data_IF_501225430117
#
_entry.id   IF_501225430117
#
_cell.length_a   1.000
_cell.length_b   1.000
_cell.length_c   1.000
_cell.angle_alpha   90.00
_cell.angle_beta   90.00
_cell.angle_gamma   90.00
#
_symmetry.space_group_name_H-M   'P 1'
#
loop_
_entity.id
_entity.type
_entity.pdbx_description
1 polymer ?
#
# COMPACT_ATOMS: atom_id res chain seq x y z
N UNK A 1 48.72 -6.35 -6.55
CA UNK A 1 48.73 -7.22 -5.24
C UNK A 1 47.22 -7.21 -5.29
N UNK A 2 46.39 -9.00 -5.69
CA UNK A 2 45.29 -9.20 -5.60
C UNK A 2 44.47 -8.81 -4.39
N UNK A 3 43.60 -8.64 -4.00
CA UNK A 3 42.85 -8.03 -2.74
C UNK A 3 42.09 -9.39 -2.17
N UNK A 4 42.00 -9.23 -0.57
CA UNK A 4 42.07 -11.09 -0.25
C UNK A 4 39.96 -11.15 -0.32
N UNK A 5 39.53 -10.64 -0.69
CA UNK A 5 38.32 -10.80 -1.73
C UNK A 5 38.22 -11.61 -2.97
N UNK A 6 39.36 -11.25 -4.05
CA UNK A 6 39.04 -11.80 -4.79
C UNK A 6 39.61 -13.44 -5.02
N UNK A 7 40.29 -13.95 -3.58
CA UNK A 7 40.28 -14.81 -3.47
C UNK A 7 39.76 -15.95 -3.35
N UNK A 8 38.40 -15.49 -3.12
CA UNK A 8 37.00 -16.49 -2.78
C UNK A 8 36.00 -16.03 -4.08
N UNK A 9 36.41 -15.53 -5.13
CA UNK A 9 35.54 -15.68 -6.62
C UNK A 9 35.38 -16.87 -7.16
N UNK A 10 35.93 -18.14 -6.31
CA UNK A 10 36.70 -19.51 -7.54
C UNK A 10 36.02 -20.65 -6.69
N UNK A 11 34.99 -20.20 -5.40
CA UNK A 11 34.81 -21.46 -4.59
C UNK A 11 33.34 -21.73 -4.42
N UNK A 12 32.98 -22.86 -5.67
CA UNK A 12 31.86 -23.03 -5.51
C UNK A 12 31.66 -24.12 -4.69
N UNK A 13 30.98 -23.67 -3.29
CA UNK A 13 30.26 -24.58 -2.30
C UNK A 13 29.20 -25.92 -2.79
N UNK A 14 29.60 -27.15 -3.21
CA UNK A 14 29.08 -28.07 -3.16
C UNK A 14 28.24 -28.49 -1.58
N UNK A 15 26.65 -28.24 -1.94
CA UNK A 15 26.33 -28.13 -0.78
C UNK A 15 25.53 -29.99 -0.53
N UNK A 16 25.74 -30.82 -1.59
CA UNK A 16 25.45 -32.53 -1.54
C UNK A 16 26.53 -33.37 -0.62
N UNK A 17 27.59 -32.60 -0.43
CA UNK A 17 28.63 -33.10 0.33
C UNK A 17 28.55 -33.06 1.71
N UNK A 18 27.58 -32.09 2.36
CA UNK A 18 27.01 -31.75 4.10
C UNK A 18 26.36 -32.93 4.42
N UNK A 19 26.96 -34.51 4.94
CA UNK A 19 26.35 -35.26 5.92
C UNK A 19 25.59 -34.28 7.11
N UNK A 20 24.49 -34.53 7.23
CA UNK A 20 23.39 -34.21 8.04
C UNK A 20 23.93 -35.31 9.11
N UNK A 21 24.02 -34.35 10.20
CA UNK A 21 25.17 -34.98 11.68
C UNK A 21 23.68 -34.78 12.33
N UNK A 22 23.35 -35.79 12.35
CA UNK A 22 22.65 -36.08 13.56
C UNK A 22 23.01 -36.00 14.68
N UNK A 23 22.81 -35.28 15.66
CA UNK A 23 22.95 -35.01 16.81
C UNK A 23 22.53 -36.24 17.99
N UNK A 24 23.06 -36.77 18.37
CA UNK A 24 23.20 -38.18 19.02
C UNK A 24 22.34 -37.64 20.82
N UNK A 25 21.51 -38.55 21.22
CA UNK A 25 20.79 -37.74 22.32
C UNK A 25 21.56 -37.50 23.18
N UNK A 26 22.90 -37.90 23.62
CA UNK A 26 23.75 -36.91 24.67
C UNK A 26 24.27 -35.99 24.51
N UNK A 27 24.68 -35.27 23.39
CA UNK A 27 25.36 -34.77 22.90
C UNK A 27 24.00 -33.36 22.83
N UNK A 28 22.64 -33.21 22.40
CA UNK A 28 21.75 -32.80 22.58
C UNK A 28 21.31 -32.57 24.16
N UNK A 29 21.32 -33.29 25.10
CA UNK A 29 21.75 -33.39 26.19
C UNK A 29 22.57 -32.46 26.83
N UNK A 30 23.69 -32.32 26.10
CA UNK A 30 25.07 -31.88 26.38
C UNK A 30 25.08 -30.06 26.40
N UNK A 31 24.11 -30.25 25.09
CA UNK A 31 24.12 -28.71 24.55
C UNK A 31 22.93 -28.08 25.54
N UNK A 32 22.23 -29.10 25.76
CA UNK A 32 21.03 -28.59 26.89
C UNK A 32 21.20 -27.96 28.03
N UNK A 33 22.02 -29.09 28.41
CA UNK A 33 22.64 -28.78 30.14
C UNK A 33 23.40 -27.14 30.10
N UNK A 34 24.42 -26.94 28.88
CA UNK A 34 25.10 -25.62 28.69
C UNK A 34 24.30 -24.48 28.32
N UNK A 35 22.91 -24.59 27.49
CA UNK A 35 22.73 -23.17 27.46
C UNK A 35 21.80 -23.04 28.54
N UNK A 36 21.24 -24.08 29.68
CA UNK A 36 20.52 -24.05 31.02
C UNK A 36 21.51 -23.29 32.32
N UNK A 37 22.99 -23.79 32.25
CA UNK A 37 23.71 -22.53 32.99
C UNK A 37 24.03 -21.40 32.68
N UNK A 38 24.45 -21.13 31.03
CA UNK A 38 24.65 -20.12 30.79
C UNK A 38 23.49 -19.04 30.99
N UNK A 39 22.74 -19.28 30.77
CA UNK A 39 20.92 -18.17 30.90
C UNK A 39 20.65 -18.84 32.36
N UNK A 40 20.72 -17.68 33.25
CA UNK A 40 20.52 -17.82 34.80
C UNK A 40 19.84 -16.42 35.21
N UNK A 41 18.11 -17.20 35.90
CA UNK A 41 17.24 -16.40 35.80
C UNK A 41 17.88 -15.17 36.82
N UNK A 42 16.98 -14.04 36.87
CA UNK A 42 16.88 -13.23 37.88
C UNK A 42 16.09 -13.61 38.97
N UNK A 43 16.71 -13.38 39.81
CA UNK A 43 15.81 -13.02 41.18
C UNK A 43 14.25 -12.46 41.06
N UNK A 44 13.43 -13.42 41.41
CA UNK A 44 12.32 -12.38 41.41
C UNK A 44 11.97 -11.64 42.64
N UNK A 45 11.67 -10.59 43.27
CA UNK A 45 10.86 -9.73 44.18
C UNK A 45 9.35 -9.73 44.24
N UNK A 46 9.01 -11.09 44.92
CA UNK A 46 7.39 -11.33 44.97
C UNK A 46 6.22 -10.03 45.30
N UNK A 47 5.14 -10.05 44.61
CA UNK A 47 3.89 -9.38 44.38
C UNK A 47 2.90 -10.17 44.10
N UNK A 48 1.76 -9.92 44.26
CA UNK A 48 0.89 -10.50 44.10
C UNK A 48 -0.14 -10.87 42.60
N UNK A 49 -0.25 -12.31 42.63
CA UNK A 49 -1.36 -12.38 41.59
C UNK A 49 -2.23 -11.63 41.41
N UNK A 50 -2.67 -10.92 40.46
CA UNK A 50 -4.04 -10.38 39.79
C UNK A 50 -3.98 -11.59 38.74
N UNK A 51 -4.81 -12.46 38.88
CA UNK A 51 -5.52 -13.21 37.83
C UNK A 51 -6.77 -12.06 37.03
N UNK A 52 -6.06 -12.06 36.11
CA UNK A 52 -6.73 -11.28 34.86
C UNK A 52 -7.44 -11.63 34.18
N UNK A 53 -8.56 -12.28 34.88
CA UNK A 53 -10.32 -12.64 33.90
C UNK A 53 -10.18 -11.25 33.31
N UNK A 54 -10.51 -11.72 31.83
CA UNK A 54 -11.18 -11.07 31.09
C UNK A 54 -12.37 -10.58 31.39
N UNK A 55 -12.81 -9.35 31.80
CA UNK A 55 -14.29 -8.60 31.99
C UNK A 55 -13.93 -7.49 32.08
N UNK A 56 -15.17 -7.03 31.14
CA UNK A 56 -15.42 -5.79 30.62
C UNK A 56 -14.93 -4.52 31.66
N UNK A 57 -14.62 -3.30 31.54
CA UNK A 57 -14.75 -2.06 32.01
C UNK A 57 -14.53 -1.44 33.02
N UNK A 58 -13.60 -0.33 33.36
CA UNK A 58 -13.12 0.93 34.35
C UNK A 58 -13.10 1.70 33.50
N UNK A 59 -13.14 2.97 33.41
CA UNK A 59 -13.38 3.69 32.37
C UNK A 59 -12.43 5.45 34.04
N UNK A 60 -11.50 5.49 34.15
CA UNK A 60 -11.07 7.13 34.35
C UNK A 60 -9.71 7.61 34.28
N UNK A 61 -9.90 9.22 34.37
CA UNK A 61 -9.13 9.40 32.88
C UNK A 61 -7.71 10.87 33.51
N UNK A 62 -6.74 10.34 32.31
CA UNK A 62 -4.96 11.28 32.72
C UNK A 62 -4.68 10.81 31.50
N UNK A 63 -4.47 11.79 30.22
CA UNK A 63 -4.62 12.96 30.15
C UNK A 63 -4.52 13.35 28.52
N UNK A 64 -5.46 13.85 28.20
CA UNK A 64 -5.18 14.74 26.26
C UNK A 64 -3.90 15.31 26.21
N UNK A 65 -3.42 14.80 25.17
CA UNK A 65 -2.42 15.02 24.01
C UNK A 65 -2.71 14.74 23.01
N UNK A 66 -3.25 14.89 22.27
CA UNK A 66 -3.68 14.65 20.57
C UNK A 66 -4.76 13.53 20.38
N UNK A 67 -5.99 14.17 20.49
CA UNK A 67 -7.22 13.37 20.82
C UNK A 67 -7.91 12.55 19.59
N UNK A 68 -7.29 13.19 18.46
CA UNK A 68 -7.51 12.65 16.82
C UNK A 68 -6.77 11.07 16.58
N UNK A 69 -5.84 10.79 17.17
CA UNK A 69 -4.33 9.58 16.91
C UNK A 69 -5.13 9.07 18.00
N UNK A 70 -5.43 8.91 19.35
CA UNK A 70 -5.67 8.27 20.02
C UNK A 70 -7.44 7.79 20.30
N UNK A 71 -8.12 8.48 20.02
CA UNK A 71 -9.31 8.24 19.44
C UNK A 71 -9.44 6.77 18.65
N UNK A 72 -8.74 7.20 17.17
CA UNK A 72 -8.76 6.41 16.18
C UNK A 72 -8.08 5.17 16.57
N UNK A 73 -6.76 4.69 17.50
CA UNK A 73 -6.19 3.78 18.02
C UNK A 73 -6.86 3.25 19.14
N UNK A 74 -7.86 3.57 19.70
CA UNK A 74 -8.75 3.20 20.98
C UNK A 74 -9.93 2.11 20.01
N UNK A 75 -10.30 2.48 18.84
CA UNK A 75 -11.16 2.64 18.31
C UNK A 75 -11.23 1.06 17.24
N UNK A 76 -9.51 1.22 16.54
CA UNK A 76 -9.47 -0.07 15.82
C UNK A 76 -8.87 -1.10 16.61
N UNK A 77 -8.52 -1.20 17.95
CA UNK A 77 -8.32 -2.08 18.67
C UNK A 77 -9.66 -3.17 19.36
N UNK A 78 -10.64 -2.34 19.11
CA UNK A 78 -12.33 -2.40 19.61
C UNK A 78 -12.97 -2.96 18.21
N UNK A 79 -13.15 -2.40 17.43
CA UNK A 79 -13.84 -2.45 15.90
C UNK A 79 -12.90 -3.32 14.77
N UNK A 80 -13.20 -4.73 15.39
CA UNK A 80 -12.90 -5.84 14.01
C UNK A 80 -14.25 -5.30 12.79
N UNK A 81 -12.97 -5.50 11.54
CA UNK A 81 -13.59 -4.93 10.21
C UNK A 81 -14.06 -3.43 9.88
N UNK A 82 -13.45 -2.77 10.45
CA UNK A 82 -13.81 -1.47 10.78
C UNK A 82 -12.48 -1.00 9.97
N UNK A 83 -11.16 -1.29 9.95
CA UNK A 83 -10.13 0.00 9.95
C UNK A 83 -10.09 0.15 8.06
N UNK A 84 -10.25 -0.15 7.45
CA UNK A 84 -10.48 0.57 6.09
C UNK A 84 -10.74 1.67 6.44
N UNK A 85 -12.21 2.03 6.84
CA UNK A 85 -13.24 2.78 6.49
C UNK A 85 -12.26 3.72 7.71
N UNK A 86 -11.61 3.57 8.55
CA UNK A 86 -10.93 4.48 9.69
C UNK A 86 -9.97 5.39 8.82
N UNK A 87 -8.93 4.42 8.31
CA UNK A 87 -7.94 4.94 7.95
C UNK A 87 -8.24 5.64 6.86
N UNK A 88 -9.51 5.70 5.78
CA UNK A 88 -9.91 6.17 5.10
C UNK A 88 -10.37 7.28 5.21
N UNK A 89 -10.74 7.83 6.43
CA UNK A 89 -11.41 8.51 7.33
C UNK A 89 -12.98 8.76 6.38
N UNK A 90 -13.68 7.28 6.68
CA UNK A 90 -14.68 7.01 5.68
C UNK A 90 -15.70 6.60 7.34
N UNK A 91 -17.33 6.97 7.41
CA UNK A 91 -17.57 6.61 7.85
C UNK A 91 -17.64 5.22 8.46
N UNK A 92 -17.73 5.08 9.34
CA UNK A 92 -18.17 3.49 10.19
C UNK A 92 -18.90 2.67 9.47
N UNK A 93 -19.23 1.30 9.14
CA UNK A 93 -19.97 -0.02 8.39
C UNK A 93 -20.39 0.58 6.84
N UNK A 94 -19.39 1.67 6.14
CA UNK A 94 -19.92 2.11 4.58
C UNK A 94 -19.35 1.79 3.60
N UNK A 95 -18.42 0.94 4.10
CA UNK A 95 -17.52 -0.10 3.34
C UNK A 95 -17.80 -1.57 4.04
N UNK A 96 -18.39 -2.18 4.66
CA UNK A 96 -18.92 -3.25 4.72
C UNK A 96 -19.34 -4.42 3.97
N UNK A 97 -19.62 -3.78 3.41
CA UNK A 97 -20.47 -4.58 2.01
C UNK A 97 -19.50 -5.06 0.99
N UNK A 98 -18.14 -4.12 1.10
CA UNK A 98 -17.81 -3.99 -0.14
C UNK A 98 -16.06 -5.08 0.27
N UNK A 99 -16.16 -5.61 1.86
CA UNK A 99 -14.83 -5.98 2.06
C UNK A 99 -15.21 -7.11 2.87
N UNK A 100 -13.44 -7.69 3.12
CA UNK A 100 -13.71 -9.70 3.42
C UNK A 100 -12.71 -9.29 5.21
N UNK A 101 -13.32 -9.53 5.92
CA UNK A 101 -12.73 -9.90 7.02
C UNK A 101 -11.69 -10.88 6.86
N UNK A 102 -10.69 -10.76 7.37
CA UNK A 102 -9.65 -11.98 7.14
C UNK A 102 -9.00 -12.02 8.56
N UNK A 103 -8.33 -11.54 9.06
CA UNK A 103 -8.00 -11.90 10.51
C UNK A 103 -6.86 -12.81 10.56
N UNK A 104 -6.19 -13.43 9.50
CA UNK A 104 -4.80 -13.98 9.68
C UNK A 104 -3.74 -13.31 9.65
N UNK A 105 -2.98 -14.04 10.14
CA UNK A 105 -1.24 -13.81 10.42
C UNK A 105 -0.55 -14.70 10.31
N UNK A 106 0.95 -13.84 9.38
CA UNK A 106 2.36 -14.40 9.25
C UNK A 106 3.07 -14.12 9.87
N UNK A 107 3.82 -14.84 10.10
CA UNK A 107 5.30 -14.59 11.16
C UNK A 107 6.34 -15.08 10.47
N UNK A 108 7.29 -14.36 10.42
CA UNK A 108 8.54 -14.46 9.69
C UNK A 108 9.83 -13.24 10.19
N UNK A 109 11.17 -13.52 10.51
CA UNK A 109 11.80 -12.60 10.56
C UNK A 109 11.42 -12.30 12.25
N UNK A 110 10.81 -13.33 13.16
CA UNK A 110 10.14 -12.27 14.46
C UNK A 110 9.12 -11.18 14.73
N UNK A 111 8.74 -10.95 13.53
CA UNK A 111 7.64 -9.80 12.80
C UNK A 111 6.37 -10.60 12.23
N UNK A 112 5.76 -9.78 13.02
CA UNK A 112 4.19 -10.56 12.96
C UNK A 112 3.14 -9.83 11.92
N UNK A 113 2.94 -9.89 10.85
CA UNK A 113 1.85 -9.12 10.30
C UNK A 113 0.63 -9.83 9.70
N UNK A 114 -0.49 -9.55 10.47
CA UNK A 114 -1.45 -9.69 10.36
C UNK A 114 -2.50 -8.99 9.08
N UNK A 115 -3.02 -9.34 8.40
CA UNK A 115 -4.21 -9.14 7.43
C UNK A 115 -5.69 -8.98 8.00
N UNK A 116 -5.69 -8.07 8.23
CA UNK A 116 -7.74 -7.87 9.60
C UNK A 116 -8.45 -7.89 7.83
N UNK A 117 -8.22 -6.64 7.06
CA UNK A 117 -9.32 -6.79 6.32
C UNK A 117 -8.68 -6.31 4.33
N UNK A 118 -9.51 -7.24 3.42
CA UNK A 118 -9.11 -7.02 2.15
C UNK A 118 -10.45 -6.27 1.41
N UNK A 119 -10.22 -5.39 0.93
CA UNK A 119 -11.38 -5.59 -0.56
C UNK A 119 -10.61 -4.85 -1.36
N UNK A 120 -11.26 -5.30 -2.69
CA UNK A 120 -11.34 -4.92 -3.83
C UNK A 120 -11.70 -3.60 -4.80
N UNK A 121 -11.49 -2.45 -4.95
CA UNK A 121 -11.47 -2.04 -5.49
C UNK A 121 -11.12 -2.00 -7.65
N UNK A 122 -11.51 -0.56 -8.04
CA UNK A 122 -11.38 -0.39 -9.39
C UNK A 122 -9.55 -0.83 -10.16
N UNK A 123 -9.40 -1.18 -10.03
CA UNK A 123 -7.84 -1.40 -10.58
C UNK A 123 -6.96 -1.47 -9.59
N UNK A 124 -6.98 -1.86 -8.15
CA UNK A 124 -6.55 -2.06 -6.89
C UNK A 124 -6.93 -3.02 -5.93
N UNK A 125 -6.06 -3.48 -5.17
CA UNK A 125 -6.28 -3.79 -3.99
C UNK A 125 -5.95 -3.18 -2.37
N UNK A 126 -6.79 -3.26 -1.58
CA UNK A 126 -6.96 -2.33 -0.21
C UNK A 126 -6.53 -3.65 0.94
N UNK A 127 -5.72 -3.36 2.02
CA UNK A 127 -4.96 -4.20 2.78
C UNK A 127 -5.36 -3.43 3.98
N UNK A 128 -5.69 -3.50 4.73
CA UNK A 128 -6.22 -3.37 6.44
C UNK A 128 -5.05 -3.77 7.32
N UNK A 129 -3.98 -3.68 7.70
CA UNK A 129 -2.38 -4.86 8.09
C UNK A 129 -2.51 -4.10 9.61
N UNK A 130 -1.78 -5.11 10.64
CA UNK A 130 -1.29 -5.01 11.39
C UNK A 130 0.04 -5.95 11.48
N UNK A 131 0.82 -4.84 11.90
CA UNK A 131 2.40 -5.54 12.03
C UNK A 131 2.72 -5.01 13.91
N UNK A 132 2.88 -5.89 14.13
CA UNK A 132 3.96 -6.27 14.97
C UNK A 132 5.48 -6.49 15.35
N UNK A 133 6.58 -6.17 16.20
CA UNK A 133 7.72 -6.15 15.35
C UNK A 133 8.36 -6.06 16.87
N UNK A 134 7.80 -6.78 18.01
CA UNK A 134 8.14 -6.78 19.29
C UNK A 134 9.18 -8.00 19.33
N UNK A 135 8.98 -8.70 18.94
CA UNK A 135 10.53 -10.01 18.87
C UNK A 135 11.58 -9.50 18.01
N UNK A 136 11.20 -8.82 17.12
CA UNK A 136 12.37 -8.10 16.04
C UNK A 136 13.30 -7.33 16.86
N UNK A 137 14.48 -7.39 16.79
CA UNK A 137 15.91 -6.86 17.15
C UNK A 137 16.33 -6.07 16.46
N UNK A 138 14.75 -4.89 16.49
CA UNK A 138 15.14 -3.19 16.34
C UNK A 138 16.54 -2.58 16.13
N UNK A 139 17.35 -2.72 17.80
CA UNK A 139 18.43 -2.18 17.92
C UNK A 139 19.97 -2.47 17.17
N UNK A 140 19.66 -4.36 16.68
CA UNK A 140 20.82 -4.77 15.71
C UNK A 140 20.67 -4.28 14.73
N UNK A 141 20.01 -3.53 13.95
CA UNK A 141 19.91 -2.50 12.88
C UNK A 141 20.17 -0.64 13.12
N UNK A 142 20.69 -0.77 14.29
CA UNK A 142 20.96 0.72 14.93
C UNK A 142 19.19 1.44 15.32
N UNK A 143 18.15 0.24 14.86
CA UNK A 143 17.02 1.25 15.25
C UNK A 143 16.09 1.70 16.50
N UNK A 144 15.65 2.69 16.82
CA UNK A 144 15.02 2.80 17.89
C UNK A 144 13.93 1.80 18.01
N UNK A 145 13.46 1.54 19.53
CA UNK A 145 12.28 0.33 19.99
C UNK A 145 11.00 0.88 19.49
N UNK A 146 10.74 2.22 18.98
CA UNK A 146 9.66 2.98 18.63
C UNK A 146 9.41 2.77 16.81
N UNK A 147 10.56 2.75 15.95
CA UNK A 147 10.61 2.90 14.99
C UNK A 147 9.57 1.88 14.76
N UNK A 148 8.75 2.56 13.48
CA UNK A 148 7.79 1.65 12.69
C UNK A 148 8.35 0.97 11.46
N UNK A 149 7.53 -0.73 11.80
CA UNK A 149 8.13 -1.17 10.60
C UNK A 149 6.85 -1.64 9.27
N UNK A 150 7.19 -0.75 8.33
CA UNK A 150 6.45 -0.52 7.49
C UNK A 150 6.14 -2.12 6.23
N UNK A 151 4.92 -2.26 5.47
CA UNK A 151 5.13 -3.00 4.45
C UNK A 151 5.51 -2.22 3.22
N UNK A 152 6.72 -3.73 3.15
CA UNK A 152 7.18 -3.49 1.58
C UNK A 152 6.69 -4.08 0.32
N UNK A 153 7.42 -4.67 -0.14
CA UNK A 153 7.51 -4.97 -1.10
C UNK A 153 6.05 -6.38 -1.45
N UNK A 154 5.32 -6.43 -2.13
CA UNK A 154 3.66 -7.11 -1.74
C UNK A 154 3.54 -8.07 -3.57
N UNK A 155 3.47 -9.28 -3.52
CA UNK A 155 2.95 -10.23 -4.43
C UNK A 155 1.43 -10.67 -3.82
N UNK A 156 0.68 -10.39 -5.38
CA UNK A 156 -0.88 -10.30 -4.90
C UNK A 156 -1.36 -11.71 -5.79
N UNK A 157 -1.65 -12.90 -5.39
CA UNK A 157 -2.10 -13.71 -6.50
C UNK A 157 -3.90 -13.87 -6.28
N UNK A 158 -4.09 -13.75 -7.38
CA UNK A 158 -5.75 -13.53 -7.79
C UNK A 158 -6.02 -14.69 -8.98
N UNK A 159 -6.93 -15.87 -8.03
CA UNK A 159 -6.82 -17.27 -9.04
C UNK A 159 -5.50 -17.71 -9.83
N UNK A 160 -5.02 -17.43 -11.23
CA UNK A 160 -4.23 -17.72 -11.77
C UNK A 160 -2.98 -16.73 -11.63
N UNK A 161 -3.09 -15.41 -11.57
CA UNK A 161 -3.02 -14.13 -12.35
C UNK A 161 -2.28 -13.80 -10.92
N UNK A 162 -0.90 -13.39 -11.12
CA UNK A 162 0.07 -12.66 -10.11
C UNK A 162 0.33 -11.02 -10.14
N UNK A 163 0.16 -10.51 -9.49
CA UNK A 163 0.04 -8.72 -9.42
C UNK A 163 1.48 -8.48 -8.54
N UNK A 164 2.79 -7.85 -9.42
CA UNK A 164 3.82 -7.39 -8.06
C UNK A 164 4.30 -6.13 -9.43
N UNK A 165 5.20 -5.94 -8.50
CA UNK A 165 5.78 -4.40 -8.97
C UNK A 165 4.99 -3.42 -9.86
N UNK A 166 3.73 -3.61 -9.36
CA UNK A 166 2.94 -2.40 -9.62
C UNK A 166 2.92 -1.48 -8.28
N UNK A 167 2.69 -0.29 -8.97
CA UNK A 167 2.52 1.06 -7.88
C UNK A 167 1.48 0.37 -6.37
N UNK A 168 2.65 0.91 -5.92
CA UNK A 168 1.95 0.88 -4.21
C UNK A 168 1.75 2.02 -3.34
N UNK A 169 0.78 1.83 -2.27
CA UNK A 169 0.85 2.82 -1.50
C UNK A 169 0.85 2.56 -0.07
N UNK A 170 1.15 3.03 1.21
CA UNK A 170 0.89 3.55 2.01
C UNK A 170 -0.07 4.27 2.31
N UNK A 171 -1.35 4.03 2.35
CA UNK A 171 -2.12 5.28 2.27
C UNK A 171 -2.17 5.67 4.20
N UNK A 172 -2.59 6.95 4.51
CA UNK A 172 -2.20 7.55 5.52
C UNK A 172 -1.09 7.47 6.82
N UNK A 173 -1.10 8.03 7.65
CA UNK A 173 -0.50 7.97 8.54
C UNK A 173 -0.50 6.76 9.43
N UNK A 174 0.50 5.87 9.81
CA UNK A 174 0.20 5.27 10.44
C UNK A 174 -0.34 4.76 11.65
N UNK A 175 -1.37 4.41 12.25
CA UNK A 175 -1.97 4.25 13.60
C UNK A 175 -0.84 3.08 14.63
N UNK A 176 -0.62 3.93 15.63
CA UNK A 176 0.25 3.14 17.07
C UNK A 176 -0.89 2.56 18.00
N UNK A 177 -0.65 1.54 17.84
CA UNK A 177 -1.98 0.67 18.85
C UNK A 177 -1.24 0.78 20.43
N UNK A 178 -2.04 0.18 21.05
CA UNK A 178 -1.81 0.35 22.40
C UNK A 178 -0.47 -0.96 22.97
N UNK A 179 -0.89 -1.70 22.26
CA UNK A 179 0.13 -3.54 22.38
C UNK A 179 1.30 -3.25 21.60
N UNK A 180 1.54 -1.77 21.10
CA UNK A 180 2.92 -1.47 20.45
C UNK A 180 2.96 -2.00 18.72
N UNK A 181 1.61 -2.57 18.46
CA UNK A 181 2.25 -2.67 16.83
C UNK A 181 1.43 -1.15 16.30
N UNK A 182 1.95 -1.51 15.03
CA UNK A 182 1.34 -0.19 14.15
C UNK A 182 0.27 -0.94 13.09
N UNK A 183 -0.89 0.12 12.73
CA UNK A 183 -2.09 -0.42 11.78
C UNK A 183 -1.94 0.35 10.53
N UNK A 184 -1.77 -0.37 9.49
CA UNK A 184 -1.29 0.00 7.81
C UNK A 184 -2.93 -0.06 6.83
N UNK A 185 -3.23 0.97 6.01
CA UNK A 185 -4.05 1.04 5.00
C UNK A 185 -2.50 0.69 4.09
N UNK A 186 -2.57 -0.31 3.18
CA UNK A 186 -1.96 -0.86 2.07
C UNK A 186 -2.90 -1.01 0.74
N UNK A 187 -2.60 -0.05 -0.25
CA UNK A 187 -3.02 -0.14 -1.90
C UNK A 187 -2.16 -0.91 -2.64
N UNK A 188 -2.02 -1.47 -3.36
CA UNK A 188 -1.27 -2.00 -4.39
C UNK A 188 -2.46 -2.04 -5.92
N UNK A 189 -1.59 -1.06 -7.07
CA UNK A 189 -2.39 -0.98 -7.57
C UNK A 189 -2.25 -2.85 -8.49
N UNK A 190 -3.25 -3.32 -9.13
CA UNK A 190 -3.41 -4.52 -9.88
C UNK A 190 -3.38 -3.48 -11.42
N UNK A 191 -2.50 -3.39 -11.88
CA UNK A 191 -2.61 -2.97 -13.12
C UNK A 191 -1.88 -3.47 -14.42
N UNK A 192 -0.81 -4.69 -13.66
CA UNK A 192 0.76 -5.29 -14.11
C UNK A 192 -0.01 -6.35 -13.56
N UNK A 193 0.25 -7.54 -14.58
CA UNK A 193 0.25 -9.14 -14.22
C UNK A 193 0.31 -9.77 -15.22
N UNK A 194 1.43 -11.07 -14.21
CA UNK A 194 1.95 -12.25 -14.58
C UNK A 194 0.96 -12.96 -15.13
N UNK A 195 0.16 -13.24 -16.19
CA UNK A 195 -0.93 -14.50 -16.29
C UNK A 195 -0.48 -15.44 -16.53
N UNK A 196 1.06 -16.43 -16.87
CA UNK A 196 0.85 -17.36 -17.31
C UNK A 196 1.91 -18.16 -15.87
N UNK A 197 2.06 -17.40 -15.23
CA UNK A 197 3.18 -17.63 -13.68
C UNK A 197 4.62 -17.86 -13.98
N UNK A 198 5.01 -17.50 -15.01
CA UNK A 198 6.70 -17.14 -15.63
C UNK A 198 7.66 -16.19 -14.28
N UNK A 199 6.76 -15.31 -13.78
CA UNK A 199 7.18 -14.38 -12.99
C UNK A 199 7.84 -13.00 -13.59
N UNK A 200 7.34 -12.97 -15.18
CA UNK A 200 7.01 -11.66 -15.79
C UNK A 200 5.97 -11.05 -16.25
N UNK A 201 5.55 -9.87 -16.10
CA UNK A 201 4.49 -8.99 -16.68
C UNK A 201 4.29 -9.36 -17.96
N UNK A 202 2.92 -10.18 -17.86
CA UNK A 202 2.53 -9.99 -19.50
C UNK A 202 1.31 -9.21 -20.06
N UNK A 203 0.97 -8.56 -19.03
CA UNK A 203 -0.32 -7.44 -19.75
C UNK A 203 -0.05 -5.93 -18.52
N UNK A 204 -0.02 -4.97 -19.27
CA UNK A 204 0.04 -3.40 -18.73
C UNK A 204 -1.33 -2.92 -18.71
N UNK A 205 -1.76 -1.66 -17.49
CA UNK A 205 -3.04 -1.04 -18.30
C UNK A 205 -4.32 -1.76 -17.85
N UNK A 206 -3.87 -3.40 -16.83
CA UNK A 206 -5.51 -4.22 -16.27
C UNK A 206 -6.31 -3.77 -15.90
N UNK A 207 -7.38 -3.84 -15.72
CA UNK A 207 -8.28 -3.63 -14.12
C UNK A 207 -8.85 -4.63 -14.04
N UNK A 208 -8.79 -4.84 -12.78
CA UNK A 208 -9.10 -6.25 -12.38
C UNK A 208 -11.01 -6.12 -12.53
N UNK A 209 -11.44 -5.81 -12.11
CA UNK A 209 -12.99 -5.09 -11.79
C UNK A 209 -13.70 -5.90 -13.71
N UNK A 210 -12.74 -5.50 -14.78
CA UNK A 210 -12.74 -5.69 -15.99
C UNK A 210 -13.04 -7.09 -16.26
N UNK A 211 -12.20 -8.02 -15.61
CA UNK A 211 -11.68 -8.96 -15.79
C UNK A 211 -12.26 -10.59 -14.88
N UNK A 212 -12.71 -10.27 -13.87
CA UNK A 212 -13.02 -11.07 -12.77
C UNK A 212 -14.71 -11.00 -12.45
N UNK A 213 -15.22 -12.73 -12.73
CA UNK A 213 -16.38 -13.05 -12.25
C UNK A 213 -17.33 -12.09 -11.23
N UNK A 214 -18.46 -11.83 -11.58
CA UNK A 214 -18.58 -11.23 -10.66
C UNK A 214 -19.77 -12.12 -9.60
N UNK A 215 -20.17 -13.67 -10.09
CA UNK A 215 -20.64 -14.60 -9.18
C UNK A 215 -19.44 -15.29 -8.76
N UNK A 216 -18.18 -15.54 -9.03
CA UNK A 216 -17.37 -15.98 -8.42
C UNK A 216 -16.94 -15.71 -7.09
N UNK A 217 -16.03 -16.59 -6.29
CA UNK A 217 -14.95 -15.93 -5.09
C UNK A 217 -13.71 -16.40 -5.54
N UNK A 218 -13.02 -15.42 -5.35
CA UNK A 218 -11.29 -15.62 -5.84
C UNK A 218 -10.53 -16.06 -4.69
N UNK A 219 -9.66 -17.37 -4.55
CA UNK A 219 -8.95 -17.57 -3.86
C UNK A 219 -7.88 -16.51 -3.90
N UNK A 220 -7.30 -15.66 -2.76
CA UNK A 220 -6.20 -14.56 -2.54
C UNK A 220 -5.22 -15.19 -1.95
N UNK A 221 -3.82 -15.19 -2.61
CA UNK A 221 -2.40 -15.23 -1.67
C UNK A 221 -1.82 -13.84 -1.87
N UNK A 222 -1.55 -13.16 -0.90
CA UNK A 222 -1.26 -12.13 -0.43
C UNK A 222 0.37 -12.14 0.54
N UNK A 223 1.46 -12.12 -0.33
CA UNK A 223 2.82 -12.16 0.30
C UNK A 223 3.81 -10.91 0.03
N UNK A 224 3.86 -10.88 1.59
CA UNK A 224 4.71 -10.21 1.73
C UNK A 224 6.21 -10.54 1.17
N UNK A 225 6.90 -9.93 0.63
CA UNK A 225 8.66 -10.13 0.02
C UNK A 225 9.75 -9.43 1.02
N UNK A 226 9.26 -8.37 1.47
CA UNK A 226 9.91 -7.60 2.04
C UNK A 226 9.05 -6.30 2.99
N UNK A 227 9.56 -6.02 4.37
CA UNK A 227 8.98 -5.24 4.93
C UNK A 227 10.45 -3.87 5.19
N UNK A 228 10.17 -2.48 5.10
CA UNK A 228 10.82 -1.81 4.99
C UNK A 228 10.89 -0.92 6.52
N UNK A 229 11.71 -0.29 6.97
CA UNK A 229 11.99 0.64 7.74
C UNK A 229 12.99 1.64 7.55
N UNK A 230 12.46 2.73 7.93
CA UNK A 230 12.79 4.82 7.68
C UNK A 230 14.11 4.41 9.17
N UNK A 231 15.85 4.25 8.47
CA UNK A 231 17.06 4.55 8.47
C UNK A 231 17.08 5.65 9.46
N UNK A 232 18.43 5.85 10.56
CA UNK A 232 18.63 6.80 11.29
C UNK A 232 19.03 7.58 10.43
N UNK A 233 18.48 9.22 10.81
CA UNK A 233 19.21 10.25 10.04
C UNK A 233 21.05 10.16 9.92
N UNK A 234 21.11 9.54 11.25
CA UNK A 234 23.20 9.61 11.36
C UNK A 234 23.21 8.67 10.43
N UNK A 235 22.54 7.33 9.77
CA UNK A 235 22.97 6.26 8.91
C UNK A 235 22.81 6.81 7.56
N UNK A 236 21.85 8.02 7.06
CA UNK A 236 21.91 8.53 5.83
C UNK A 236 23.18 9.42 5.27
N UNK A 237 23.95 9.30 4.35
CA UNK A 237 25.29 10.13 3.73
C UNK A 237 24.92 10.64 2.15
N UNK A 238 23.36 10.25 1.50
CA UNK A 238 23.80 10.61 0.54
C UNK A 238 22.91 11.80 -0.22
N UNK A 239 22.11 12.04 1.08
CA UNK A 239 20.92 12.99 0.53
C UNK A 239 19.75 12.55 -0.71
N UNK A 240 19.74 11.10 -0.82
CA UNK A 240 18.97 10.44 -1.80
C UNK A 240 17.63 9.80 -0.79
N UNK A 241 16.14 10.10 -1.11
CA UNK A 241 15.85 9.41 -0.09
C UNK A 241 15.52 7.73 -0.53
N UNK A 242 16.01 7.25 -1.04
CA UNK A 242 15.92 5.57 -1.68
C UNK A 242 17.38 5.25 -0.49
N UNK A 243 18.00 5.86 0.04
CA UNK A 243 19.02 5.93 1.11
C UNK A 243 18.37 5.95 2.57
N UNK A 244 17.52 6.30 2.74
CA UNK A 244 16.88 6.99 4.20
C UNK A 244 15.85 5.45 4.37
N UNK A 245 15.69 4.46 4.03
CA UNK A 245 15.00 3.39 4.07
C UNK A 245 15.81 2.32 3.78
N UNK A 246 15.70 1.12 5.02
CA UNK A 246 16.13 -0.17 4.58
C UNK A 246 15.31 -0.95 4.44
N UNK A 247 15.20 -2.51 4.17
CA UNK A 247 14.76 -3.77 4.00
C UNK A 247 14.99 -4.89 4.96
N UNK A 248 13.80 -5.19 5.38
CA UNK A 248 13.62 -6.41 6.24
C UNK A 248 13.55 -7.76 4.67
N UNK A 249 13.87 -8.60 4.01
CA UNK A 249 13.72 -9.59 3.82
C UNK A 249 12.94 -10.21 4.51
N UNK A 250 11.71 -11.22 3.92
CA UNK A 250 11.54 -12.50 4.59
C UNK A 250 10.11 -12.93 3.00
N UNK A 251 9.05 -14.11 4.14
CA UNK A 251 8.03 -14.21 3.59
C UNK A 251 7.12 -14.87 4.89
N UNK A 252 6.30 -13.32 4.10
CA UNK A 252 4.41 -13.03 5.41
C UNK A 252 3.80 -13.63 4.22
N UNK A 253 3.37 -14.47 4.33
CA UNK A 253 2.00 -14.93 3.14
C UNK A 253 0.20 -15.20 4.38
N UNK A 254 -0.11 -14.62 3.56
CA UNK A 254 -1.56 -14.86 3.89
C UNK A 254 -2.60 -15.19 3.05
N UNK A 255 -3.61 -16.45 3.24
CA UNK A 255 -4.18 -17.19 2.36
C UNK A 255 -6.05 -16.31 2.46
N UNK A 256 -6.65 -15.95 1.71
CA UNK A 256 -8.13 -15.29 1.67
C UNK A 256 -9.11 -15.53 0.53
N UNK A 257 -9.83 -15.06 0.42
CA UNK A 257 -10.84 -14.93 -0.52
C UNK A 257 -11.44 -13.89 -1.03
N UNK A 258 -11.98 -13.36 -1.89
CA UNK A 258 -13.01 -12.10 -2.05
C UNK A 258 -13.53 -12.60 -3.13
N UNK A 259 -14.68 -11.54 -3.06
CA UNK A 259 -15.78 -11.83 -4.15
C UNK A 259 -16.30 -10.10 -4.48
N UNK A 260 -16.12 -10.12 -6.18
CA UNK A 260 -15.97 -8.79 -6.76
C UNK A 260 -17.47 -7.82 -6.70
N UNK A 261 -18.73 -8.75 -6.38
CA UNK A 261 -20.23 -8.64 -6.83
C UNK A 261 -19.89 -7.46 -7.00
N UNK A 262 -20.34 -7.05 -5.70
CA UNK A 262 -20.73 -5.66 -5.16
C UNK A 262 -20.20 -4.43 -5.46
N UNK A 263 -18.87 -4.91 -5.51
CA UNK A 263 -17.87 -3.47 -6.02
C UNK A 263 -17.81 -3.18 -7.18
N UNK A 264 -18.40 -4.31 -8.34
CA UNK A 264 -18.43 -4.59 -9.13
C UNK A 264 -19.74 -3.75 -9.77
N UNK A 265 -20.99 -4.18 -9.56
CA UNK A 265 -22.37 -3.20 -9.16
C UNK A 265 -22.65 -1.74 -8.97
N UNK A 266 -21.55 -1.19 -7.84
CA UNK A 266 -21.29 -0.16 -7.16
C UNK A 266 -20.63 0.61 -7.99
N UNK A 267 -19.50 0.47 -8.95
CA UNK A 267 -19.14 1.06 -9.81
C UNK A 267 -19.41 1.38 -11.03
N UNK A 268 -19.47 2.71 -11.05
CA UNK A 268 -19.44 3.41 -12.57
C UNK A 268 -19.12 3.95 -13.51
N UNK A 269 -18.83 3.20 -14.77
CA UNK A 269 -17.83 4.24 -15.34
C UNK A 269 -19.16 5.37 -16.75
N UNK A 270 -18.59 6.49 -16.51
CA UNK A 270 -18.83 7.35 -17.41
C UNK A 270 -18.13 7.64 -18.52
N UNK A 271 -18.92 7.10 -19.28
CA UNK A 271 -17.97 7.36 -21.16
C UNK A 271 -17.95 8.97 -21.14
N UNK A 272 -16.89 9.61 -21.40
CA UNK A 272 -16.88 11.36 -21.42
C UNK A 272 -16.73 11.53 -22.79
N UNK A 273 -15.22 10.73 -23.70
CA UNK A 273 -15.49 10.89 -25.03
C UNK A 273 -15.12 12.65 -25.29
N UNK A 274 -14.57 12.73 -24.74
CA UNK A 274 -13.97 14.72 -24.79
C UNK A 274 -12.40 14.43 -25.81
N UNK A 275 -12.28 15.33 -26.63
CA UNK A 275 -11.28 15.88 -27.70
C UNK A 275 -11.34 17.47 -26.65
N UNK A 276 -10.14 17.71 -26.25
CA UNK A 276 -9.92 19.17 -26.05
C UNK A 276 -8.96 19.37 -26.44
N UNK A 277 -8.83 20.58 -27.63
CA UNK A 277 -7.97 21.15 -28.72
C UNK A 277 -7.65 22.33 -27.28
N UNK A 278 -5.81 21.79 -27.13
CA UNK A 278 -5.00 22.82 -26.24
C UNK A 278 -3.91 23.72 -27.69
N UNK A 279 -4.14 25.25 -27.61
CA UNK A 279 -3.42 25.74 -28.05
C UNK A 279 -2.71 27.13 -27.00
N UNK A 280 -2.06 26.99 -26.31
CA UNK A 280 -1.39 27.84 -25.28
C UNK A 280 0.18 27.84 -25.30
N UNK A 281 0.44 29.26 -25.42
CA UNK A 281 2.03 29.25 -25.52
C UNK A 281 3.30 28.47 -26.02
N UNK A 282 2.70 28.05 -26.99
CA UNK A 282 3.44 26.92 -27.62
C UNK A 282 3.50 25.82 -27.53
N UNK A 283 2.46 25.17 -26.36
CA UNK A 283 1.92 23.89 -26.44
C UNK A 283 0.38 23.42 -27.31
N UNK A 284 0.58 23.07 -28.58
CA UNK A 284 -0.50 22.77 -29.29
C UNK A 284 -0.78 20.90 -29.40
N UNK A 285 -1.90 20.52 -29.35
CA UNK A 285 -2.50 19.11 -28.92
C UNK A 285 -3.75 19.11 -29.12
N UNK A 286 -3.83 17.79 -28.90
CA UNK A 286 -5.43 17.42 -28.40
C UNK A 286 -5.10 16.76 -26.79
N UNK A 287 -5.83 16.93 -25.87
CA UNK A 287 -6.24 16.27 -24.31
C UNK A 287 -7.47 15.73 -24.44
N UNK A 288 -7.33 14.15 -24.47
CA UNK A 288 -8.37 13.11 -24.44
C UNK A 288 -8.78 13.04 -23.53
N UNK A 289 -10.15 12.76 -22.95
CA UNK A 289 -10.62 12.04 -21.58
C UNK A 289 -11.46 10.97 -22.03
N UNK A 290 -11.44 9.65 -21.87
CA UNK A 290 -12.19 8.75 -22.46
C UNK A 290 -13.06 8.57 -21.38
N UNK A 291 -12.94 7.94 -20.23
CA UNK A 291 -13.97 7.75 -19.27
C UNK A 291 -13.53 8.05 -18.23
N UNK A 292 -14.26 8.22 -17.17
CA UNK A 292 -14.24 8.05 -15.73
C UNK A 292 -14.99 7.09 -14.76
N UNK A 293 -14.22 6.42 -14.02
CA UNK A 293 -14.51 5.44 -13.21
C UNK A 293 -14.78 6.07 -12.10
N UNK A 294 -15.67 5.61 -10.99
CA UNK A 294 -16.44 5.88 -10.23
C UNK A 294 -16.71 4.55 -9.07
N UNK A 295 -16.18 4.50 -8.37
CA UNK A 295 -16.10 3.50 -6.72
C UNK A 295 -16.68 3.77 -5.94
N UNK A 296 -17.40 2.75 -5.01
CA UNK A 296 -17.50 3.39 -3.59
C UNK A 296 -16.13 4.11 -2.48
N UNK A 297 -15.06 4.16 -3.14
CA UNK A 297 -13.35 4.01 -2.97
C UNK A 297 -12.62 5.31 -3.42
N UNK A 298 -12.84 5.09 -4.74
CA UNK A 298 -11.45 5.95 -5.76
C UNK A 298 -12.58 6.38 -6.81
N UNK A 299 -11.87 7.52 -7.25
CA UNK A 299 -12.38 7.95 -8.74
C UNK A 299 -11.62 8.25 -9.96
N UNK A 300 -11.18 7.51 -10.49
CA UNK A 300 -10.17 6.91 -11.91
C UNK A 300 -10.64 7.94 -12.91
N UNK A 301 -9.29 8.27 -13.45
CA UNK A 301 -9.30 9.27 -14.72
C UNK A 301 -8.42 8.98 -15.76
N UNK A 302 -8.56 8.44 -16.67
CA UNK A 302 -7.44 8.14 -17.41
C UNK A 302 -7.58 9.28 -18.62
N UNK A 303 -6.40 10.13 -19.09
CA UNK A 303 -6.30 10.83 -20.15
C UNK A 303 -5.17 10.73 -21.06
N UNK A 304 -4.80 11.27 -22.14
CA UNK A 304 -3.84 11.50 -23.20
C UNK A 304 -3.91 12.49 -23.51
N UNK A 305 -2.26 13.13 -23.66
CA UNK A 305 -2.65 14.02 -24.80
C UNK A 305 -1.53 14.03 -25.71
N UNK A 306 -1.83 14.74 -26.58
CA UNK A 306 -1.49 14.20 -28.19
C UNK A 306 -0.40 15.37 -28.67
N UNK A 307 0.83 15.74 -28.36
CA UNK A 307 1.25 16.83 -29.44
C UNK A 307 0.96 17.02 -30.54
N UNK A 308 0.62 18.02 -31.10
CA UNK A 308 1.08 18.58 -32.28
C UNK A 308 2.09 19.24 -32.80
N UNK A 309 2.80 20.20 -31.98
CA UNK A 309 3.97 20.70 -32.12
C UNK A 309 5.49 20.16 -31.27
N UNK A 310 6.50 18.85 -31.80
CA UNK A 310 7.74 19.04 -31.28
C UNK A 310 7.43 18.17 -30.19
N UNK A 311 8.35 18.20 -28.90
CA UNK A 311 8.26 16.98 -27.90
C UNK A 311 7.86 17.64 -26.53
N UNK A 312 7.52 16.92 -25.73
CA UNK A 312 6.77 17.59 -24.91
C UNK A 312 7.92 16.92 -23.50
N UNK A 313 8.86 16.69 -23.61
CA UNK A 313 9.37 16.12 -22.42
C UNK A 313 10.20 17.47 -21.50
N UNK A 314 10.26 19.33 -22.40
CA UNK A 314 11.22 20.04 -21.58
C UNK A 314 9.59 20.50 -20.44
N UNK A 315 9.79 20.23 -19.23
CA UNK A 315 9.05 21.19 -18.28
C UNK A 315 7.23 21.19 -18.55
N UNK A 316 7.03 20.80 -19.96
CA UNK A 316 5.61 21.15 -19.71
C UNK A 316 4.59 20.07 -19.08
N UNK A 317 3.62 20.39 -18.53
CA UNK A 317 2.70 19.51 -18.44
C UNK A 317 0.93 19.93 -18.61
N UNK A 318 0.40 18.90 -19.39
CA UNK A 318 -1.31 19.16 -19.82
C UNK A 318 -1.99 18.13 -18.94
N UNK A 319 -2.67 18.40 -18.31
CA UNK A 319 -3.91 17.33 -17.21
C UNK A 319 -4.87 18.18 -17.10
N UNK A 320 -5.71 17.59 -16.11
CA UNK A 320 -6.72 17.77 -16.07
C UNK A 320 -7.13 17.80 -14.06
N UNK A 321 -7.35 19.10 -13.43
CA UNK A 321 -7.82 18.82 -12.17
C UNK A 321 -9.29 18.67 -12.01
N UNK A 322 -9.50 18.16 -11.03
CA UNK A 322 -10.68 17.11 -10.62
C UNK A 322 -11.34 18.20 -9.27
N UNK A 323 -12.22 18.77 -9.44
CA UNK A 323 -12.91 19.59 -8.10
C UNK A 323 -14.30 18.88 -8.18
N UNK A 324 -14.55 18.85 -6.28
CA UNK A 324 -16.01 18.74 -6.35
C UNK A 324 -17.41 19.84 -6.04
N UNK A 325 -18.29 19.19 -5.92
CA UNK A 325 -19.56 20.45 -5.95
C UNK A 325 -18.90 21.12 -5.05
N UNK A 326 -18.46 21.56 -4.56
CA UNK A 326 -18.08 22.73 -3.60
C UNK A 326 -16.82 23.39 -3.84
N UNK A 327 -16.16 23.02 -4.90
CA UNK A 327 -15.22 23.67 -5.87
C UNK A 327 -13.41 23.24 -5.19
N UNK A 328 -13.55 22.25 -4.23
CA UNK A 328 -12.64 21.74 -3.61
C UNK A 328 -11.48 21.04 -4.54
N UNK A 329 -10.27 20.54 -4.53
CA UNK A 329 -9.81 19.92 -4.89
C UNK A 329 -10.21 18.51 -4.52
N UNK A 330 -9.91 17.48 -5.17
CA UNK A 330 -10.09 16.30 -4.74
C UNK A 330 -8.47 15.56 -4.68
N UNK A 331 -7.75 15.20 -3.72
CA UNK A 331 -6.59 14.51 -3.39
C UNK A 331 -6.39 13.27 -4.58
N UNK A 332 -4.96 13.59 -5.13
CA UNK A 332 -4.52 12.99 -6.05
C UNK A 332 -2.93 11.93 -5.94
N UNK A 333 -2.94 11.02 -6.36
CA UNK A 333 -2.13 10.17 -6.60
C UNK A 333 -1.68 9.62 -8.08
N UNK A 334 -1.39 10.07 -9.16
CA UNK A 334 -1.13 9.79 -10.23
C UNK A 334 0.37 9.18 -10.62
N UNK A 335 -0.31 8.18 -11.65
CA UNK A 335 1.07 7.82 -12.56
C UNK A 335 1.11 7.96 -14.12
N UNK A 336 2.12 8.49 -14.60
CA UNK A 336 2.29 8.95 -15.78
C UNK A 336 3.53 8.67 -16.56
N UNK A 337 3.06 8.25 -17.87
CA UNK A 337 3.76 7.91 -19.10
C UNK A 337 4.33 8.25 -20.31
N UNK A 338 4.79 7.62 -21.80
CA UNK A 338 3.98 7.80 -22.49
C UNK A 338 5.86 8.72 -23.58
N UNK A 339 5.44 8.59 -24.74
CA UNK A 339 6.56 9.55 -25.35
C UNK A 339 6.91 10.91 -25.78
N UNK A 340 7.80 11.30 -27.08
CA UNK A 340 7.91 12.28 -26.59
C UNK A 340 7.03 13.47 -27.11
N UNK A 341 5.65 12.94 -28.03
CA UNK A 341 4.67 13.17 -28.13
C UNK A 341 3.03 12.64 -27.51
N UNK A 342 3.28 12.15 -26.68
CA UNK A 342 1.87 11.57 -26.31
C UNK A 342 2.24 11.12 -24.84
N UNK A 343 1.52 12.31 -23.92
CA UNK A 343 1.48 11.52 -22.31
C UNK A 343 0.18 10.92 -22.49
N UNK A 344 0.54 10.03 -21.67
CA UNK A 344 -0.63 9.50 -20.71
C UNK A 344 -0.33 8.91 -19.53
N UNK A 345 -1.41 9.54 -18.88
CA UNK A 345 -1.41 9.90 -16.97
C UNK A 345 -3.02 8.85 -16.74
N UNK A 346 -2.66 8.20 -15.67
CA UNK A 346 -3.91 7.65 -14.56
C UNK A 346 -3.60 8.22 -13.26
N UNK A 347 -5.03 8.85 -13.79
CA UNK A 347 -4.84 9.92 -12.01
C UNK A 347 -6.22 8.89 -11.06
N UNK A 348 -5.35 8.77 -9.91
CA UNK A 348 -6.54 8.23 -8.84
C UNK A 348 -6.92 9.36 -7.78
N UNK A 349 -8.39 9.45 -7.72
CA UNK A 349 -8.60 10.27 -6.20
C UNK A 349 -9.70 9.65 -5.41
N UNK A 350 -9.66 10.03 -4.34
CA UNK A 350 -10.46 9.63 -3.07
C UNK A 350 -11.96 10.10 -3.31
N UNK A 351 -12.36 8.87 -3.09
CA UNK A 351 -14.20 9.67 -3.55
C UNK A 351 -14.92 9.25 -1.83
N UNK A 352 -14.51 10.72 -1.68
CA UNK A 352 -14.91 10.99 0.00
C UNK A 352 -16.43 10.81 0.22
N UNK A 353 -17.18 11.02 1.16
CA UNK A 353 -18.70 11.02 0.83
C UNK A 353 -19.31 12.31 1.39
N UNK A 354 -19.78 12.54 -0.05
CA UNK A 354 -21.03 13.47 -0.26
C UNK A 354 -20.24 13.57 -1.84
N UNK A 355 -19.23 13.16 -2.53
CA UNK A 355 -19.27 13.79 -3.67
C UNK A 355 -20.26 13.15 -4.94
N UNK A 356 -21.02 14.50 -5.61
CA UNK A 356 -22.20 14.37 -6.34
C UNK A 356 -22.10 14.78 -7.56
N UNK A 357 -20.66 15.86 -7.54
CA UNK A 357 -20.61 16.72 -9.17
C UNK A 357 -18.97 16.09 -8.83
N UNK A 358 -18.47 16.08 -10.21
CA UNK A 358 -16.88 16.44 -10.62
C UNK A 358 -17.06 17.35 -11.51
N UNK A 359 -15.94 18.29 -11.47
CA UNK A 359 -15.91 19.26 -12.20
C UNK A 359 -14.56 19.23 -13.19
N UNK A 360 -13.98 18.98 -14.18
CA UNK A 360 -13.00 18.25 -14.94
C UNK A 360 -12.29 20.16 -15.24
N UNK A 361 -10.74 20.29 -14.99
CA UNK A 361 -10.86 21.67 -15.34
C UNK A 361 -9.27 21.25 -16.20
N UNK A 362 -9.05 21.43 -17.57
CA UNK A 362 -7.90 20.82 -17.91
C UNK A 362 -7.17 22.44 -17.54
N UNK A 363 -5.79 22.02 -17.41
CA UNK A 363 -4.97 23.14 -17.56
C UNK A 363 -3.64 22.74 -18.06
N UNK A 364 -2.98 23.65 -18.33
CA UNK A 364 -1.15 23.56 -19.31
C UNK A 364 -0.73 24.21 -17.93
N UNK A 365 0.39 23.78 -17.62
CA UNK A 365 1.89 24.19 -16.94
C UNK A 365 3.05 24.13 -17.61
N UNK A 366 3.42 25.12 -17.36
CA UNK A 366 5.31 25.01 -18.02
C UNK A 366 6.21 25.40 -16.25
N UNK A 367 6.99 24.29 -15.96
CA UNK A 367 7.73 24.60 -14.80
C UNK A 367 9.06 25.65 -15.21
N UNK A 368 9.43 25.39 -16.50
CA UNK A 368 10.77 26.25 -16.60
C UNK A 368 10.25 27.51 -16.37
N UNK A 369 9.57 27.91 -16.72
CA UNK A 369 8.41 29.13 -16.83
C UNK A 369 7.97 29.84 -15.39
N UNK A 370 7.98 28.97 -15.06
CA UNK A 370 6.98 28.78 -13.93
C UNK A 370 5.18 29.45 -13.77
N UNK A 371 4.27 29.09 -14.90
CA UNK A 371 3.58 29.27 -15.34
C UNK A 371 2.50 28.30 -15.17
N UNK A 372 1.27 28.39 -14.61
CA UNK A 372 0.06 27.28 -15.00
C UNK A 372 -1.24 28.25 -15.74
N UNK A 373 -1.96 27.73 -16.24
CA UNK A 373 -3.28 28.20 -16.88
C UNK A 373 -4.16 27.32 -16.66
N UNK A 374 -5.25 27.55 -16.08
CA UNK A 374 -6.39 26.57 -16.18
C UNK A 374 -7.70 27.13 -17.18
N UNK A 375 -7.88 26.29 -18.31
CA UNK A 375 -8.56 26.52 -19.38
C UNK A 375 -9.82 26.66 -18.95
N UNK A 376 -10.48 27.17 -17.44
CA UNK A 376 -11.84 27.33 -17.56
C UNK A 376 -12.96 27.27 -18.19
N UNK A 377 -12.69 27.47 -19.37
CA UNK A 377 -13.90 27.83 -20.70
C UNK A 377 -13.45 26.24 -21.19
N UNK A 378 -12.82 25.16 -21.18
CA UNK A 378 -12.91 24.00 -21.24
C UNK A 378 -13.44 23.10 -20.50
N UNK A 379 -13.83 23.66 -18.99
CA UNK A 379 -14.11 22.92 -17.92
C UNK A 379 -16.02 22.03 -18.07
N UNK A 380 -15.52 21.17 -18.09
CA UNK A 380 -17.16 20.76 -17.73
C UNK A 380 -17.32 19.70 -16.42
N UNK A 381 -18.48 19.38 -16.00
CA UNK A 381 -19.36 18.94 -15.10
C UNK A 381 -19.60 17.65 -15.09
N UNK A 382 -19.58 16.27 -14.03
CA UNK A 382 -20.53 15.40 -14.56
C UNK A 382 -21.21 15.04 -13.09
N UNK A 383 -22.04 14.88 -13.79
CA UNK A 383 -22.93 14.43 -12.00
C UNK A 383 -22.76 13.30 -11.56
N UNK A 384 -22.13 12.53 -10.36
CA UNK A 384 -21.83 11.00 -10.05
C UNK A 384 -22.97 10.95 -9.16
N UNK A 385 -24.09 9.85 -9.55
CA UNK A 385 -25.11 9.72 -8.76
C UNK A 385 -24.43 8.18 -7.61
N UNK A 386 -23.86 9.02 -6.27
CA UNK A 386 -23.73 7.96 -5.65
C UNK A 386 -25.09 7.49 -4.31
N UNK A 387 -26.32 6.66 -5.10
CA UNK A 387 -27.13 6.39 -4.84
C UNK A 387 -27.09 4.28 -4.69
#
# INVERSE_FOLDING_TARGET
MKNQYDLLNGSSVDFDEYEEIELTASEKKRMKKRLKREIKPARKKARPLIAAAVLLLAVTPVMMQNETVWASAVRISQQIGQQIELLMNKPEGSLSSYKKTVNETATDQGIQVKVNELMLDDGQVLLGLTISADEFRKTALGLNRNTPIRPGELRVKIGNMSFFDSASSIREEPIKNKDGSWSYLYALKLTQADTDGDGKIDVEGYNVLDHIDPNKNYQISAQFTSLDFEKNPSQTKSGNYRDSYGEIKGNWTVHTSVNGSKIIADTKVYPLNKEIPINEKGIKGVLSIKEVRVSPVSIKLHYTFTSSTGSIRNGTNVGVKIKDQNGRDLSESGSGGGTDRVLEMDEEYRNDKGVVMLRFVPYVSDYENDSSKDLTSDAFNLKVNNK
#
